data_IF_870026606907
#
_entry.id   IF_870026606907
#
_cell.length_a   1.000
_cell.length_b   1.000
_cell.length_c   1.000
_cell.angle_alpha   90.00
_cell.angle_beta   90.00
_cell.angle_gamma   90.00
#
_symmetry.space_group_name_H-M   'P 1'
#
loop_
_entity.id
_entity.type
_entity.pdbx_description
1 polymer ?
#
# COMPACT_ATOMS: atom_id res chain seq x y z
N UNK A 1 -1.27 11.20 -48.62
CA UNK A 1 -0.18 12.17 -47.69
C UNK A 1 -0.67 11.53 -46.42
N UNK A 2 -0.01 10.46 -45.90
CA UNK A 2 0.01 9.48 -44.86
C UNK A 2 1.20 8.88 -44.08
N UNK A 3 2.07 10.01 -43.57
CA UNK A 3 3.18 9.34 -42.95
C UNK A 3 3.24 10.23 -41.55
N UNK A 4 2.33 10.03 -40.51
CA UNK A 4 2.74 10.69 -39.00
C UNK A 4 3.23 9.58 -38.56
N UNK A 5 4.66 9.29 -38.25
CA UNK A 5 5.19 8.78 -37.57
C UNK A 5 5.21 8.50 -36.35
N UNK A 6 4.99 7.27 -36.13
CA UNK A 6 4.83 6.45 -34.87
C UNK A 6 6.26 6.24 -34.33
N UNK A 7 6.50 7.20 -33.43
CA UNK A 7 7.35 7.63 -32.35
C UNK A 7 7.16 6.25 -31.21
N UNK A 8 7.66 4.78 -32.27
CA UNK A 8 7.56 3.77 -30.82
C UNK A 8 8.84 4.12 -29.70
N UNK A 9 7.87 4.74 -28.47
CA UNK A 9 8.30 4.57 -27.26
C UNK A 9 9.46 3.47 -26.93
N UNK A 10 10.48 2.93 -27.12
CA UNK A 10 11.45 1.72 -26.79
C UNK A 10 11.32 1.94 -25.25
N UNK A 11 10.28 1.30 -24.98
CA UNK A 11 10.40 1.01 -23.33
C UNK A 11 11.62 -0.01 -22.79
N UNK A 12 12.42 0.24 -22.46
CA UNK A 12 13.62 -1.08 -22.05
C UNK A 12 12.43 -1.93 -20.72
N UNK A 13 11.99 -2.89 -21.53
CA UNK A 13 11.60 -4.08 -20.85
C UNK A 13 12.41 -4.56 -19.79
N UNK A 14 12.66 -4.19 -18.76
CA UNK A 14 13.45 -4.99 -17.29
C UNK A 14 12.74 -6.04 -17.21
N UNK A 15 13.70 -7.63 -17.53
CA UNK A 15 13.07 -8.95 -17.52
C UNK A 15 14.42 -9.42 -16.48
N UNK A 16 14.22 -8.28 -14.94
CA UNK A 16 14.94 -9.22 -14.55
C UNK A 16 13.66 -9.19 -12.90
N UNK A 17 13.62 -10.36 -12.67
CA UNK A 17 12.75 -10.38 -10.90
C UNK A 17 12.97 -9.13 -10.48
N UNK A 18 11.68 -8.17 -9.90
CA UNK A 18 11.83 -6.92 -9.53
C UNK A 18 11.91 -7.20 -7.86
N UNK A 19 12.39 -8.63 -8.35
CA UNK A 19 12.06 -9.31 -6.11
C UNK A 19 13.36 -9.90 -5.62
N UNK A 20 14.31 -9.96 -6.23
CA UNK A 20 15.21 -11.44 -6.26
C UNK A 20 16.48 -10.82 -5.50
N UNK A 21 16.14 -9.91 -4.02
CA UNK A 21 16.80 -9.70 -3.37
C UNK A 21 16.32 -9.88 -1.57
N UNK A 22 16.83 -11.36 -1.34
CA UNK A 22 16.47 -11.78 -0.38
C UNK A 22 17.36 -11.79 0.07
N UNK A 23 17.73 -10.82 0.95
CA UNK A 23 18.65 -11.10 2.22
C UNK A 23 17.98 -11.68 3.26
N UNK A 24 18.99 -12.64 4.11
CA UNK A 24 18.75 -13.44 4.81
C UNK A 24 18.56 -12.52 5.77
N UNK A 25 17.41 -12.61 7.37
CA UNK A 25 17.00 -11.66 8.00
C UNK A 25 17.96 -11.85 9.01
N UNK A 26 19.24 -12.56 9.11
CA UNK A 26 20.90 -12.49 9.73
C UNK A 26 21.43 -11.55 9.22
N UNK A 27 21.47 -11.25 7.93
CA UNK A 27 22.63 -10.45 7.30
C UNK A 27 21.58 -8.42 7.54
N UNK A 28 20.31 -8.71 7.60
CA UNK A 28 19.91 -7.71 7.68
C UNK A 28 19.73 -6.99 8.80
N UNK A 29 19.67 -7.96 10.24
CA UNK A 29 19.55 -7.85 11.34
C UNK A 29 21.27 -6.95 11.77
N UNK A 30 22.23 -8.06 11.12
CA UNK A 30 23.60 -7.59 11.54
C UNK A 30 23.87 -6.35 10.78
N UNK A 31 23.24 -5.93 9.70
CA UNK A 31 23.77 -4.44 9.01
C UNK A 31 23.15 -3.18 9.80
N UNK A 32 21.59 -3.40 10.47
CA UNK A 32 20.78 -2.49 11.50
C UNK A 32 21.26 -2.47 12.76
N UNK A 33 22.40 -3.74 13.35
CA UNK A 33 22.86 -3.52 14.33
C UNK A 33 24.14 -2.38 14.21
N UNK A 34 24.64 -2.52 13.67
CA UNK A 34 26.00 -2.03 12.92
C UNK A 34 25.35 -0.57 12.45
N UNK A 35 24.43 0.09 11.47
CA UNK A 35 24.50 1.16 11.49
C UNK A 35 23.69 2.19 12.48
N UNK A 36 22.69 1.39 12.79
CA UNK A 36 22.10 2.15 14.84
C UNK A 36 23.21 2.14 15.86
N UNK A 37 24.29 1.27 15.74
CA UNK A 37 25.54 1.39 16.46
C UNK A 37 24.57 0.54 17.84
N UNK A 38 23.69 -0.48 18.04
CA UNK A 38 22.72 -0.90 19.04
C UNK A 38 23.06 -2.89 18.64
N UNK A 39 22.90 -3.14 20.14
CA UNK A 39 22.87 -4.10 20.55
C UNK A 39 21.56 -5.32 20.49
N UNK A 40 20.35 -3.97 20.43
CA UNK A 40 19.39 -4.32 20.35
C UNK A 40 19.01 -5.54 19.30
N UNK A 41 17.87 -6.71 19.78
CA UNK A 41 17.81 -7.73 18.68
C UNK A 41 16.37 -7.09 18.06
N UNK A 42 16.27 -6.85 16.61
CA UNK A 42 15.52 -6.60 15.78
C UNK A 42 14.39 -7.24 15.68
N UNK A 43 14.56 -9.09 15.48
CA UNK A 43 13.94 -10.05 15.03
C UNK A 43 12.59 -10.14 15.52
N UNK A 44 12.59 -10.39 16.48
CA UNK A 44 11.11 -10.42 17.69
C UNK A 44 10.22 -9.37 17.51
N UNK A 45 10.23 -7.83 17.48
CA UNK A 45 9.52 -6.86 16.90
C UNK A 45 9.24 -7.04 15.69
N UNK A 46 10.16 -7.26 14.61
CA UNK A 46 10.46 -7.32 12.97
C UNK A 46 8.92 -8.26 12.70
N UNK A 47 9.12 -9.91 13.69
CA UNK A 47 7.93 -10.50 13.30
C UNK A 47 6.72 -10.35 13.28
N UNK A 48 7.15 -9.54 14.49
CA UNK A 48 5.41 -8.85 15.34
C UNK A 48 5.06 -7.88 14.34
N UNK A 49 5.15 -7.21 13.87
CA UNK A 49 5.25 -6.11 13.20
C UNK A 49 4.75 -6.50 11.66
N UNK A 50 5.40 -7.97 11.12
CA UNK A 50 5.15 -8.55 9.73
C UNK A 50 3.87 -9.31 9.86
N UNK A 51 3.39 -10.01 11.05
CA UNK A 51 2.55 -11.04 11.24
C UNK A 51 1.41 -9.33 11.59
N UNK A 52 0.79 -8.44 11.92
CA UNK A 52 0.29 -7.67 12.21
C UNK A 52 -0.14 -7.02 10.83
N UNK A 53 0.80 -6.68 10.42
CA UNK A 53 0.77 -5.65 8.79
C UNK A 53 0.32 -6.99 7.97
N UNK A 54 0.51 -7.88 7.66
CA UNK A 54 -0.21 -9.41 7.36
C UNK A 54 -1.47 -9.51 7.17
N UNK A 55 -1.92 -9.24 8.45
CA UNK A 55 -2.85 -9.69 9.08
C UNK A 55 -3.90 -8.23 8.88
N UNK A 56 -3.50 -7.06 8.88
CA UNK A 56 -4.37 -5.87 8.39
C UNK A 56 -4.33 -5.96 6.98
N UNK A 57 -3.43 -6.34 6.15
CA UNK A 57 -4.03 -6.74 4.65
C UNK A 57 -4.92 -7.74 4.56
N UNK A 58 -4.99 -8.42 4.96
CA UNK A 58 -5.89 -9.85 4.87
C UNK A 58 -7.37 -8.76 5.10
N UNK A 59 -7.19 -8.45 6.11
CA UNK A 59 -8.67 -7.98 6.99
C UNK A 59 -9.45 -7.09 5.63
N UNK A 60 -8.39 -6.07 5.43
CA UNK A 60 -8.48 -4.96 4.59
C UNK A 60 -9.31 -6.00 2.91
N UNK A 61 -8.71 -6.95 2.51
CA UNK A 61 -8.97 -7.10 1.52
C UNK A 61 -10.70 -7.92 1.89
N UNK A 62 -10.81 -9.00 2.96
CA UNK A 62 -12.01 -9.32 3.21
C UNK A 62 -12.96 -8.02 3.31
N UNK A 63 -12.75 -7.14 4.06
CA UNK A 63 -13.72 -6.06 4.07
C UNK A 63 -13.84 -5.43 2.85
N UNK A 64 -13.27 -4.85 1.77
CA UNK A 64 -13.57 -4.74 0.53
C UNK A 64 -14.71 -5.43 -0.13
N UNK A 65 -15.02 -6.65 -0.12
CA UNK A 65 -15.05 -7.70 -1.13
C UNK A 65 -16.43 -8.08 0.12
N UNK A 66 -16.40 -7.80 1.34
CA UNK A 66 -17.82 -8.03 2.22
C UNK A 66 -18.83 -6.29 2.07
N UNK A 67 -17.98 -5.62 1.76
CA UNK A 67 -18.82 -4.08 1.86
C UNK A 67 -18.96 -3.49 0.20
N UNK A 68 -18.49 -4.57 -0.26
CA UNK A 68 -18.53 -4.09 -2.09
C UNK A 68 -18.04 -3.28 -2.66
N UNK A 69 -16.37 -2.50 -2.15
CA UNK A 69 -15.85 -1.17 -1.80
C UNK A 69 -15.28 -1.82 -3.55
N UNK A 70 -15.94 -0.25 -4.19
CA UNK A 70 -14.90 -0.61 -5.81
C UNK A 70 -13.89 0.25 -6.15
N UNK A 71 -12.83 -0.68 -5.47
CA UNK A 71 -11.04 -0.20 -5.80
C UNK A 71 -10.64 -0.92 -6.57
N UNK A 72 -9.64 -0.30 -6.86
CA UNK A 72 -9.14 -1.22 -8.11
C UNK A 72 -7.60 -1.64 -7.30
N UNK A 73 -8.04 -3.06 -6.67
CA UNK A 73 -6.87 -3.55 -5.80
C UNK A 73 -6.95 -4.58 -6.70
N UNK A 74 -6.31 -5.94 -5.97
CA UNK A 74 -5.81 -6.97 -6.80
C UNK A 74 -7.10 -8.23 -6.41
N UNK A 75 -7.18 -9.00 -7.40
CA UNK A 75 -8.29 -9.65 -7.17
C UNK A 75 -8.11 -10.78 -6.34
N UNK A 76 -8.54 -11.40 -5.33
CA UNK A 76 -7.73 -12.18 -4.33
C UNK A 76 -9.23 -13.35 -4.32
N UNK A 77 -7.98 -14.37 -4.84
CA UNK A 77 -8.80 -15.94 -4.62
C UNK A 77 -8.90 -16.46 -3.46
N UNK A 78 -7.35 -16.43 -2.35
CA UNK A 78 -7.42 -16.67 -1.44
C UNK A 78 -6.71 -15.65 -0.35
N UNK A 79 -7.01 -15.41 0.80
CA UNK A 79 -6.20 -15.02 1.83
C UNK A 79 -6.46 -15.72 3.36
N UNK A 80 -5.00 -15.68 3.78
CA UNK A 80 -5.21 -16.67 5.02
C UNK A 80 -4.21 -15.84 6.13
N UNK A 81 -5.44 -15.31 6.93
CA UNK A 81 -4.57 -14.43 7.90
C UNK A 81 -3.12 -15.26 8.65
N UNK A 82 -2.55 -15.09 9.51
CA UNK A 82 -1.81 -15.35 10.34
C UNK A 82 -2.01 -16.16 11.76
N UNK A 83 -1.95 -17.44 11.71
CA UNK A 83 -2.56 -17.74 13.55
C UNK A 83 -1.51 -18.77 14.07
N UNK A 84 -1.33 -18.73 15.47
CA UNK A 84 -0.56 -20.10 15.82
C UNK A 84 -0.88 -21.86 14.95
N UNK A 85 -1.60 -21.66 14.64
CA UNK A 85 -1.92 -22.93 14.04
C UNK A 85 -1.48 -23.37 12.57
N UNK A 86 -1.37 -21.93 11.69
CA UNK A 86 -1.44 -21.66 10.32
C UNK A 86 0.14 -20.85 10.47
N UNK A 87 0.69 -20.92 10.76
CA UNK A 87 2.52 -20.11 10.76
C UNK A 87 2.99 -19.47 9.59
N UNK A 88 2.22 -19.46 8.11
CA UNK A 88 2.57 -19.71 6.73
C UNK A 88 1.11 -18.71 6.44
N UNK A 89 2.13 -17.19 5.54
CA UNK A 89 1.62 -16.30 5.37
C UNK A 89 0.70 -16.20 3.92
N UNK A 90 -0.28 -16.46 3.77
CA UNK A 90 -0.53 -16.77 1.89
C UNK A 90 -1.64 -16.11 1.79
N UNK A 91 -1.40 -15.59 0.39
CA UNK A 91 -2.28 -15.07 -0.75
C UNK A 91 -2.08 -15.48 -2.08
N UNK A 92 -3.54 -15.48 -2.49
CA UNK A 92 -3.55 -16.56 -3.88
C UNK A 92 -4.18 -15.00 -3.93
N UNK A 93 -3.22 -14.29 -5.51
CA UNK A 93 -4.09 -12.91 -5.99
C UNK A 93 -4.11 -13.39 -7.39
N UNK A 94 -4.92 -13.09 -7.96
CA UNK A 94 -4.64 -13.10 -9.56
C UNK A 94 -3.93 -12.08 -9.70
N UNK A 95 -3.23 -12.54 -10.84
CA UNK A 95 -1.71 -12.45 -11.49
C UNK A 95 -2.72 -10.80 -12.01
N UNK A 96 -1.38 -9.95 -11.97
CA UNK A 96 -1.98 -8.38 -12.82
C UNK A 96 -0.70 -8.91 -14.45
N UNK A 97 -1.90 -9.39 -15.84
CA UNK A 97 -0.83 -9.17 -16.86
C UNK A 97 -0.03 -8.74 -17.25
N UNK A 98 0.94 -9.17 -18.12
CA UNK A 98 2.12 -8.50 -18.63
C UNK A 98 2.19 -7.67 -19.17
N UNK A 99 1.67 -6.60 -19.24
CA UNK A 99 1.32 -5.41 -20.14
C UNK A 99 1.20 -4.86 -18.32
N UNK A 100 1.04 -4.78 -17.18
CA UNK A 100 1.49 -4.05 -15.95
C UNK A 100 2.88 -3.71 -15.42
N UNK A 101 3.04 -2.83 -15.12
CA UNK A 101 4.14 -1.83 -14.44
C UNK A 101 3.71 -1.39 -13.31
N UNK A 102 5.38 -0.96 -12.64
CA UNK A 102 5.34 -0.19 -11.14
C UNK A 102 6.58 1.10 -11.67
N UNK A 103 6.37 2.36 -11.16
CA UNK A 103 7.25 2.85 -11.42
C UNK A 103 8.48 2.71 -10.44
N UNK A 104 9.45 2.58 -10.83
CA UNK A 104 10.64 2.63 -9.71
C UNK A 104 10.70 3.32 -8.29
N UNK A 105 11.59 2.50 -7.25
CA UNK A 105 11.40 4.05 -6.12
C UNK A 105 11.99 5.29 -6.57
N UNK A 106 12.72 5.19 -7.60
CA UNK A 106 13.59 6.32 -7.59
C UNK A 106 13.30 6.71 -9.87
N UNK A 107 11.94 6.18 -9.75
CA UNK A 107 11.79 6.79 -11.36
C UNK A 107 10.81 8.53 -10.91
N UNK A 108 10.91 8.93 -11.81
CA UNK A 108 10.01 10.43 -11.99
C UNK A 108 8.27 9.38 -12.40
N UNK A 109 7.40 10.01 -11.88
CA UNK A 109 5.81 10.25 -12.02
C UNK A 109 5.85 11.50 -12.88
N UNK A 110 5.44 11.26 -13.92
CA UNK A 110 4.67 12.20 -15.11
C UNK A 110 3.50 12.23 -14.41
N UNK A 111 3.67 13.73 -15.23
CA UNK A 111 2.30 14.73 -14.93
C UNK A 111 0.80 13.60 -15.55
N UNK A 112 0.81 12.47 -16.15
CA UNK A 112 -0.69 12.37 -16.69
C UNK A 112 -0.82 11.15 -15.47
N UNK A 113 0.47 10.82 -14.97
CA UNK A 113 0.47 9.32 -13.86
C UNK A 113 -0.43 10.46 -12.10
N UNK A 114 0.05 11.29 -12.17
CA UNK A 114 -0.04 12.27 -11.29
C UNK A 114 -1.88 12.78 -11.61
N UNK A 115 -1.57 13.45 -12.15
CA UNK A 115 -3.64 13.42 -12.25
C UNK A 115 -4.43 12.17 -12.49
N UNK A 116 -3.57 11.14 -13.64
CA UNK A 116 -4.89 9.71 -13.19
C UNK A 116 -5.11 9.31 -11.65
N UNK A 117 -3.81 9.65 -10.85
CA UNK A 117 -3.66 9.55 -9.11
C UNK A 117 -5.05 10.61 -8.52
N UNK A 118 -4.48 11.60 -9.06
CA UNK A 118 -5.48 12.33 -7.88
C UNK A 118 -7.39 12.56 -8.67
N UNK A 119 -7.06 12.31 -9.65
CA UNK A 119 -8.14 12.48 -10.71
C UNK A 119 -8.99 11.43 -10.76
N UNK A 120 -8.87 10.07 -10.14
CA UNK A 120 -9.08 8.43 -10.04
C UNK A 120 -10.42 8.49 -8.80
N UNK A 121 -11.46 8.48 -9.15
CA UNK A 121 -12.38 8.59 -8.04
C UNK A 121 -12.13 6.81 -7.00
N UNK A 122 -10.87 6.27 -7.22
CA UNK A 122 -10.09 5.15 -6.73
C UNK A 122 -9.24 5.86 -5.55
N UNK A 123 -8.69 7.39 -5.32
CA UNK A 123 -8.37 7.71 -4.92
C UNK A 123 -8.97 9.52 -4.42
N UNK A 124 -10.03 9.37 -4.94
CA UNK A 124 -10.99 9.78 -3.81
C UNK A 124 -11.82 9.09 -3.06
N UNK A 125 -10.74 9.32 -1.89
CA UNK A 125 -11.24 9.66 -0.53
C UNK A 125 -12.48 8.83 -0.35
N UNK A 126 -12.61 7.66 -0.16
CA UNK A 126 -13.86 6.86 0.39
C UNK A 126 -14.44 7.85 1.41
N UNK A 127 -14.88 8.78 1.07
CA UNK A 127 -16.14 9.40 2.13
C UNK A 127 -16.84 8.40 2.21
N UNK A 128 -16.21 8.64 4.30
CA UNK A 128 -17.03 7.81 4.76
C UNK A 128 -18.51 7.72 4.53
N UNK A 129 -19.38 8.68 4.40
CA UNK A 129 -20.51 8.71 4.29
C UNK A 129 -21.45 7.92 3.60
N UNK A 130 -20.34 7.11 2.06
CA UNK A 130 -20.86 6.22 0.71
C UNK A 130 -20.73 5.09 1.41
N UNK A 131 -19.91 4.76 2.50
CA UNK A 131 -19.91 3.27 2.96
C UNK A 131 -20.66 2.76 3.72
N UNK A 132 -21.64 2.07 3.84
CA UNK A 132 -22.85 2.21 4.81
C UNK A 132 -22.03 1.28 6.00
N UNK A 133 -20.99 1.16 6.28
CA UNK A 133 -20.55 0.17 6.99
C UNK A 133 -19.33 0.83 7.50
N UNK A 134 -19.14 1.73 7.21
CA UNK A 134 -17.83 2.71 8.08
C UNK A 134 -17.11 2.12 9.56
N UNK A 135 -18.31 2.27 10.02
CA UNK A 135 -18.19 2.30 11.76
C UNK A 135 -17.89 0.75 11.93
N UNK A 136 -17.77 -0.41 11.56
CA UNK A 136 -17.13 -1.75 11.30
C UNK A 136 -16.06 -1.67 10.32
N UNK A 137 -15.53 -0.72 9.76
CA UNK A 137 -14.57 -0.79 9.64
C UNK A 137 -13.32 -0.05 10.56
N UNK A 138 -13.57 0.60 10.72
CA UNK A 138 -12.78 0.92 12.20
C UNK A 138 -12.83 -0.19 13.52
N UNK A 139 -13.51 -0.81 13.77
CA UNK A 139 -13.56 -1.74 14.12
C UNK A 139 -12.45 -2.63 14.25
N UNK A 140 -12.12 -3.07 12.66
CA UNK A 140 -10.63 -3.43 12.66
C UNK A 140 -9.34 -3.03 12.19
N UNK A 141 -9.18 -1.53 12.80
CA UNK A 141 -7.97 -0.32 13.05
C UNK A 141 -7.19 -1.16 14.41
N UNK A 142 -6.33 -1.74 14.31
CA UNK A 142 -5.66 -2.81 16.00
C UNK A 142 -5.38 -1.58 16.91
N UNK A 143 -5.95 -1.87 17.89
CA UNK A 143 -5.59 -0.79 19.24
C UNK A 143 -3.99 -0.84 18.96
N UNK A 144 -3.77 0.50 19.37
CA UNK A 144 -2.71 1.10 19.20
C UNK A 144 -1.55 0.18 20.74
N UNK A 145 -0.89 -0.93 20.69
CA UNK A 145 -0.70 -1.21 21.71
C UNK A 145 1.24 -1.07 22.00
N UNK A 146 1.87 -0.26 20.81
CA UNK A 146 2.97 -0.72 20.69
C UNK A 146 3.31 0.93 19.87
N UNK A 147 2.70 2.24 20.00
CA UNK A 147 3.37 2.85 19.21
C UNK A 147 2.52 4.51 20.43
N UNK A 148 2.40 4.38 21.69
CA UNK A 148 2.02 5.45 22.10
C UNK A 148 2.58 6.80 22.33
N UNK A 149 4.17 6.97 22.51
CA UNK A 149 5.08 7.62 23.01
C UNK A 149 5.16 8.49 21.87
N UNK A 150 5.34 7.64 20.36
CA UNK A 150 5.25 8.90 19.56
C UNK A 150 4.20 8.99 18.42
N UNK A 151 3.03 8.55 19.05
CA UNK A 151 2.30 9.02 18.06
C UNK A 151 1.22 10.00 18.82
N UNK A 152 1.68 9.89 20.41
CA UNK A 152 1.15 11.24 21.81
C UNK A 152 2.12 12.21 21.23
N UNK A 153 3.38 12.01 21.23
CA UNK A 153 3.94 13.29 20.64
C UNK A 153 3.63 14.03 19.37
N UNK A 154 3.04 13.32 18.38
CA UNK A 154 2.44 13.80 17.28
C UNK A 154 0.98 14.39 17.64
N UNK A 155 0.28 13.35 17.75
CA UNK A 155 -1.24 14.16 18.19
C UNK A 155 -1.27 15.31 19.39
N UNK A 156 -0.02 15.53 20.46
CA UNK A 156 -0.45 16.13 21.35
C UNK A 156 0.11 17.89 20.75
N UNK A 157 1.01 17.68 19.56
CA UNK A 157 1.51 18.80 19.08
C UNK A 157 0.57 18.66 17.75
N UNK A 158 -0.10 18.14 17.03
CA UNK A 158 -1.26 18.13 16.02
C UNK A 158 -2.39 18.95 17.27
N UNK A 159 -2.67 18.33 18.28
CA UNK A 159 -4.07 19.06 18.88
C UNK A 159 -3.75 20.32 19.46
N UNK A 160 -2.87 20.71 19.63
CA UNK A 160 -2.10 21.61 20.59
C UNK A 160 -1.92 22.78 19.64
N UNK A 161 -1.67 22.52 18.07
CA UNK A 161 -2.16 23.23 16.59
C UNK A 161 -3.09 23.50 16.24
N UNK A 162 -4.08 22.33 16.50
CA UNK A 162 -5.13 22.30 15.84
C UNK A 162 -6.12 22.27 16.80
N UNK A 163 -6.55 23.89 17.55
CA UNK A 163 -8.12 23.77 17.42
C UNK A 163 -8.37 23.59 16.32
N UNK A 164 -9.18 22.71 16.42
CA UNK A 164 -9.95 21.58 15.35
C UNK A 164 -11.41 22.33 14.74
N UNK A 165 -11.02 23.47 14.36
CA UNK A 165 -12.51 23.99 13.72
C UNK A 165 -12.36 24.17 11.92
N UNK A 166 -10.43 23.96 11.71
CA UNK A 166 -10.30 24.54 10.40
C UNK A 166 -10.48 23.49 9.29
N UNK A 167 -10.74 22.69 9.45
CA UNK A 167 -10.68 21.44 8.07
C UNK A 167 -12.14 20.76 8.31
N UNK A 168 -12.78 20.15 9.47
CA UNK A 168 -13.91 19.50 9.29
C UNK A 168 -14.28 18.49 8.39
N UNK A 169 -13.27 17.93 8.29
CA UNK A 169 -13.26 16.75 7.27
C UNK A 169 -13.72 15.60 7.39
N UNK A 170 -14.38 14.67 6.56
CA UNK A 170 -15.21 13.98 7.51
C UNK A 170 -14.10 12.60 7.78
N UNK A 171 -13.65 11.40 8.18
CA UNK A 171 -12.37 10.63 8.15
C UNK A 171 -12.35 10.03 6.98
N UNK A 172 -11.43 9.73 6.79
CA UNK A 172 -11.07 8.86 5.27
C UNK A 172 -10.23 7.90 5.41
N UNK A 173 -10.58 6.96 4.65
CA UNK A 173 -9.79 5.50 4.67
C UNK A 173 -8.70 5.78 3.68
N UNK A 174 -7.16 5.82 4.01
CA UNK A 174 -6.01 5.93 3.59
C UNK A 174 -5.46 4.43 3.47
N UNK A 175 -4.27 4.56 2.27
CA UNK A 175 -3.56 3.47 2.48
C UNK A 175 -2.53 3.46 3.13
N UNK A 176 -1.68 4.87 4.15
CA UNK A 176 -0.70 4.33 4.70
C UNK A 176 0.56 4.32 3.67
N UNK A 177 0.92 3.91 2.73
CA UNK A 177 1.67 3.99 2.20
C UNK A 177 1.52 4.01 0.58
N UNK A 178 0.69 5.01 -0.16
CA UNK A 178 0.90 4.87 -1.28
C UNK A 178 1.73 6.76 -2.41
N UNK A 179 2.67 5.70 -2.60
CA UNK A 179 3.63 6.28 -3.79
C UNK A 179 3.92 5.14 -4.74
N UNK A 180 4.47 5.72 -5.95
CA UNK A 180 4.47 5.19 -7.29
C UNK A 180 4.62 3.71 -7.55
N UNK A 181 5.55 3.49 -6.70
CA UNK A 181 5.93 1.70 -6.43
C UNK A 181 4.72 0.95 -6.17
N UNK A 182 3.43 1.26 -5.36
CA UNK A 182 2.76 0.85 -4.99
C UNK A 182 1.25 0.92 -5.69
N UNK A 183 1.61 1.66 -6.77
CA UNK A 183 0.35 1.75 -8.08
C UNK A 183 1.04 0.95 -9.31
N UNK A 184 0.19 -0.10 -10.11
CA UNK A 184 0.39 -0.99 -11.12
C UNK A 184 -0.23 -0.09 -12.29
N UNK A 185 0.57 0.14 -13.05
CA UNK A 185 -0.42 1.19 -14.48
C UNK A 185 -0.07 -0.19 -15.46
N UNK A 186 -0.90 0.37 -15.98
CA UNK A 186 -1.25 -0.33 -17.43
C UNK A 186 -1.22 0.66 -19.20
N UNK A 187 -0.46 0.15 -19.53
CA UNK A 187 -0.30 0.88 -21.19
C UNK A 187 -1.63 0.76 -22.31
N UNK A 188 -2.60 1.39 -22.19
CA UNK A 188 -3.82 1.22 -23.29
C UNK A 188 -2.92 2.34 -24.70
N UNK A 189 -3.80 1.63 -26.14
CA UNK A 189 -3.02 2.81 -26.97
C UNK A 189 -2.69 4.04 -26.69
N UNK A 190 -3.27 4.73 -26.41
CA UNK A 190 -3.33 6.61 -26.04
C UNK A 190 -3.39 6.91 -24.62
N UNK A 191 -3.47 5.77 -23.43
CA UNK A 191 -4.12 6.53 -22.24
C UNK A 191 -3.42 5.64 -21.29
N UNK A 192 -2.42 6.00 -20.22
CA UNK A 192 -2.22 5.21 -18.97
C UNK A 192 -3.40 4.80 -18.01
N UNK A 193 -3.64 3.93 -17.38
CA UNK A 193 -4.59 3.83 -16.28
C UNK A 193 -3.98 2.85 -15.58
N UNK A 194 -4.41 3.13 -14.08
CA UNK A 194 -4.51 2.30 -12.94
C UNK A 194 -4.80 1.00 -13.18
N UNK A 195 -3.99 0.40 -13.42
CA UNK A 195 -4.99 -1.32 -12.89
C UNK A 195 -4.73 -1.49 -11.69
N UNK A 196 -3.85 -1.48 -10.92
CA UNK A 196 -4.51 -1.95 -9.39
C UNK A 196 -3.10 -1.28 -8.58
N UNK A 197 -3.76 -0.91 -7.16
CA UNK A 197 -2.97 -0.51 -5.93
C UNK A 197 -2.48 -1.87 -5.15
N UNK A 198 -1.68 -1.84 -4.69
CA UNK A 198 -0.87 -3.05 -4.13
C UNK A 198 -0.18 -2.41 -2.85
N UNK A 199 -0.13 -3.72 -1.99
CA UNK A 199 0.92 -3.31 -0.45
C UNK A 199 -0.53 -2.78 0.18
N UNK A 200 -1.42 -2.83 0.98
CA UNK A 200 -2.40 -2.61 1.42
C UNK A 200 -1.84 -2.86 2.96
N UNK A 201 -0.81 -2.96 3.40
CA UNK A 201 0.01 -3.72 4.96
C UNK A 201 -0.32 -2.76 5.96
N UNK A 202 -0.50 -1.48 5.82
CA UNK A 202 -0.30 -0.12 6.68
C UNK A 202 -1.55 0.81 6.61
N UNK A 203 -2.58 0.01 5.89
CA UNK A 203 -3.71 0.89 5.71
C UNK A 203 -5.00 0.53 7.50
#
# INVERSE_FOLDING_TARGET
>A
MADKAAKVLKFQTFKRSIFDTTIAAELAEKKMKEYFKTTSSFRPGLKIARIEAHNAQVRFFNATGQYGIKMKILEIYFAQAYAETCNQEFFLVKDFYEDSFTVPSLGKTTSQEAKEICGSRHLKILDVEEVPHYKKLQEFVPSPQHGEKCGEFILSNFKAKSNNSCLSLPPIFSHGDLWSCNVLWRNKVEIIEIAGIIDWQVS
#
